data_IF_681484054394
#
_entry.id   IF_681484054394
#
_cell.length_a   1.000
_cell.length_b   1.000
_cell.length_c   1.000
_cell.angle_alpha   90.00
_cell.angle_beta   90.00
_cell.angle_gamma   90.00
#
_symmetry.space_group_name_H-M   'P 1'
#
loop_
_entity.id
_entity.type
_entity.pdbx_description
1 polymer ?
#
# COMPACT_ATOMS: atom_id res chain seq x y z
N UNK A 1 3.79 -16.64 11.55
CA UNK A 1 3.53 -15.02 12.07
C UNK A 1 2.81 -14.34 10.99
N UNK A 2 1.72 -13.78 11.35
CA UNK A 2 0.82 -12.57 10.14
C UNK A 2 1.77 -11.79 9.72
N UNK A 3 1.06 -11.98 8.12
CA UNK A 3 1.89 -10.39 7.37
C UNK A 3 1.02 -9.50 7.04
N UNK A 4 2.06 -8.43 7.17
CA UNK A 4 1.61 -7.13 6.93
C UNK A 4 0.03 -7.06 6.53
N UNK A 5 0.23 -7.54 5.24
CA UNK A 5 -1.24 -7.77 4.52
C UNK A 5 -2.52 -7.94 5.76
N UNK A 6 -2.29 -9.36 5.97
CA UNK A 6 -3.31 -9.48 7.05
C UNK A 6 -3.78 -8.95 7.62
N UNK A 7 -2.23 -8.02 8.91
CA UNK A 7 -2.74 -7.48 9.75
C UNK A 7 -3.36 -6.30 9.07
N UNK A 8 -3.02 -5.19 8.39
CA UNK A 8 -3.54 -4.39 7.53
C UNK A 8 -4.76 -4.58 6.98
N UNK A 9 -5.68 -5.63 6.92
CA UNK A 9 -6.95 -6.22 6.40
C UNK A 9 -7.55 -6.38 7.75
N UNK A 10 -6.73 -6.92 8.61
CA UNK A 10 -7.53 -6.75 10.19
C UNK A 10 -8.11 -4.96 10.55
N UNK A 11 -7.10 -4.63 10.42
CA UNK A 11 -7.14 -3.48 11.03
C UNK A 11 -8.04 -2.30 10.14
N UNK A 12 -8.36 -2.37 8.95
CA UNK A 12 -9.64 -1.78 7.99
C UNK A 12 -10.61 -2.43 7.95
N UNK A 13 -10.75 -3.93 8.60
CA UNK A 13 -12.41 -4.90 8.30
C UNK A 13 -12.28 -5.20 6.77
N UNK A 14 -11.28 -5.18 6.11
CA UNK A 14 -11.05 -5.75 5.03
C UNK A 14 -11.04 -7.58 4.79
N UNK A 15 -11.40 -7.99 3.08
CA UNK A 15 -10.78 -9.08 2.90
C UNK A 15 -9.37 -8.63 2.14
N UNK A 16 -8.65 -9.85 1.78
CA UNK A 16 -7.05 -10.21 1.86
C UNK A 16 -7.22 -9.45 0.52
N UNK A 17 -7.78 -9.88 -0.21
CA UNK A 17 -8.07 -9.71 -2.40
C UNK A 17 -7.93 -7.92 -2.36
N UNK A 18 -8.64 -7.50 -1.39
CA UNK A 18 -8.80 -6.13 -1.15
C UNK A 18 -7.50 -5.28 -0.57
N UNK A 19 -6.98 -6.07 -0.16
CA UNK A 19 -5.54 -5.44 0.26
C UNK A 19 -4.76 -4.14 -0.76
N UNK A 20 -4.68 -4.74 -1.75
CA UNK A 20 -3.68 -4.05 -3.08
C UNK A 20 -4.28 -2.93 -3.24
N UNK A 21 -5.67 -3.29 -3.38
CA UNK A 21 -6.10 -2.20 -4.15
C UNK A 21 -6.78 -0.94 -3.32
N UNK A 22 -7.23 -1.49 -1.75
CA UNK A 22 -7.39 -0.15 -0.98
C UNK A 22 -6.32 0.10 -0.21
N UNK A 23 -5.35 0.15 -0.83
CA UNK A 23 -3.59 -0.01 0.14
C UNK A 23 -3.02 1.00 -0.94
N UNK A 24 -3.59 0.92 -2.62
CA UNK A 24 -2.78 1.91 -3.36
C UNK A 24 -3.84 3.26 -3.49
N UNK A 25 -4.86 3.14 -2.81
CA UNK A 25 -5.74 4.09 -3.51
C UNK A 25 -5.40 5.04 -2.01
N UNK A 26 -5.33 4.51 -1.16
CA UNK A 26 -4.91 5.41 0.17
C UNK A 26 -3.76 6.16 0.08
N UNK A 27 -2.38 5.16 -0.31
CA UNK A 27 -1.27 5.81 -0.78
C UNK A 27 -1.26 6.70 -1.96
N UNK A 28 -2.01 6.78 -2.49
CA UNK A 28 -2.06 7.88 -3.58
C UNK A 28 -2.20 9.48 -3.31
N UNK A 29 -1.46 10.26 -3.89
CA UNK A 29 -1.57 11.77 -3.67
C UNK A 29 -2.84 11.91 -3.94
N UNK A 30 -3.56 13.48 -3.43
CA UNK A 30 -4.87 13.64 -4.13
C UNK A 30 -5.34 13.54 -5.22
N UNK A 31 -4.06 14.47 -6.17
CA UNK A 31 -4.48 14.63 -7.28
C UNK A 31 -4.55 13.35 -8.14
N UNK A 32 -3.43 12.34 -8.18
CA UNK A 32 -3.45 11.38 -8.59
C UNK A 32 -4.45 10.57 -7.86
N UNK A 33 -5.23 10.61 -7.19
CA UNK A 33 -6.49 9.97 -6.58
C UNK A 33 -7.30 10.16 -7.46
N UNK A 34 -7.61 11.40 -7.58
CA UNK A 34 -8.72 11.94 -8.57
C UNK A 34 -8.61 11.78 -10.03
N UNK A 35 -7.28 12.09 -10.56
CA UNK A 35 -7.01 11.09 -11.88
C UNK A 35 -7.23 9.65 -11.86
N UNK A 36 -7.21 8.98 -11.07
CA UNK A 36 -7.22 7.38 -10.98
C UNK A 36 -8.29 7.17 -11.89
N UNK A 37 -9.45 7.09 -12.04
CA UNK A 37 -10.60 6.53 -12.97
C UNK A 37 -9.79 6.64 -14.34
N UNK A 38 -9.05 7.28 -14.61
CA UNK A 38 -8.72 8.03 -16.40
C UNK A 38 -7.21 6.82 -16.45
N UNK A 39 -6.37 6.70 -15.30
CA UNK A 39 -5.09 6.30 -15.31
C UNK A 39 -5.20 4.70 -14.89
N UNK A 40 -6.78 4.12 -14.87
CA UNK A 40 -6.69 2.62 -14.76
C UNK A 40 -7.14 2.05 -16.25
N UNK A 41 -7.54 3.41 -17.26
CA UNK A 41 -7.83 2.84 -18.12
C UNK A 41 -6.31 2.27 -19.44
N UNK A 42 -5.28 3.06 -18.79
CA UNK A 42 -3.95 2.48 -19.47
C UNK A 42 -3.54 1.22 -18.47
N UNK A 43 -3.05 0.11 -19.84
CA UNK A 43 -2.86 -0.90 -18.86
C UNK A 43 -1.29 -0.66 -18.63
N UNK A 44 -1.62 -1.64 -17.51
CA UNK A 44 0.30 -1.72 -16.61
C UNK A 44 0.20 -0.44 -15.98
N UNK A 45 -0.68 0.78 -16.08
CA UNK A 45 -0.01 2.05 -15.03
C UNK A 45 0.41 1.84 -13.84
N UNK A 46 -0.97 0.87 -12.81
CA UNK A 46 -0.37 0.59 -11.61
C UNK A 46 0.13 -0.35 -11.51
N UNK A 47 0.92 -1.33 -12.48
CA UNK A 47 1.19 -2.42 -12.31
C UNK A 47 2.27 -2.74 -11.05
N UNK A 48 3.57 -1.80 -11.78
CA UNK A 48 4.61 -1.41 -10.44
C UNK A 48 4.17 -0.99 -8.97
N UNK A 49 3.62 -0.24 -8.85
CA UNK A 49 2.08 0.50 -7.68
C UNK A 49 1.98 -0.78 -7.26
N UNK A 50 1.47 -1.92 -7.55
CA UNK A 50 0.72 -2.66 -7.13
C UNK A 50 1.72 -4.19 -6.76
N UNK A 51 2.20 -3.87 -7.67
CA UNK A 51 3.91 -5.20 -7.12
C UNK A 51 4.63 -4.93 -6.10
N UNK A 52 4.97 -3.35 -6.01
CA UNK A 52 5.80 -2.76 -4.56
C UNK A 52 4.24 -2.84 -3.15
N UNK A 53 3.03 -2.69 -3.19
CA UNK A 53 2.10 -2.50 -2.38
C UNK A 53 1.97 -4.39 -1.88
N UNK A 54 2.18 -5.26 -2.75
CA UNK A 54 1.91 -6.78 -2.38
C UNK A 54 2.98 -7.46 -2.16
N UNK A 55 4.43 -6.98 -2.37
CA UNK A 55 5.72 -6.95 -1.81
C UNK A 55 6.02 -6.99 -0.48
N UNK A 56 5.95 -5.26 -0.53
CA UNK A 56 5.47 -5.16 1.20
C UNK A 56 4.51 -5.66 1.96
N UNK A 57 3.14 -6.31 1.34
CA UNK A 57 2.42 -7.00 1.59
C UNK A 57 2.80 -8.24 2.39
N UNK A 58 3.42 -8.99 1.60
CA UNK A 58 3.77 -10.50 1.95
C UNK A 58 5.23 -10.69 3.43
N UNK A 59 5.55 -9.33 3.46
CA UNK A 59 6.99 -9.09 4.77
C UNK A 59 5.55 -9.01 6.18
N UNK A 60 6.63 -9.66 7.27
CA UNK A 60 6.19 -9.71 8.28
C UNK A 60 6.37 -8.44 9.05
N UNK A 61 7.57 -7.41 8.52
CA UNK A 61 7.72 -6.36 9.32
C UNK A 61 8.42 -5.38 8.49
N UNK A 62 8.39 -4.12 8.49
CA UNK A 62 9.10 -2.92 7.95
C UNK A 62 10.24 -2.87 8.19
N UNK A 63 11.10 -3.27 8.87
CA UNK A 63 12.33 -3.27 9.05
C UNK A 63 12.92 -3.28 7.28
N UNK A 64 12.68 -3.65 6.71
CA UNK A 64 13.37 -3.84 4.79
C UNK A 64 12.48 -2.78 4.21
N UNK A 65 11.72 -2.10 4.74
CA UNK A 65 10.60 -1.35 3.77
C UNK A 65 11.40 0.02 3.08
N UNK A 66 12.42 0.16 3.64
CA UNK A 66 13.72 1.56 3.36
C UNK A 66 14.21 1.01 2.08
N UNK A 67 14.61 -0.48 2.35
CA UNK A 67 15.59 -1.64 0.60
C UNK A 67 13.93 -1.68 -0.51
N UNK A 68 13.06 -2.15 0.22
CA UNK A 68 11.85 -2.18 -1.03
C UNK A 68 11.55 -0.45 -1.36
N UNK A 69 11.70 0.13 -0.90
CA UNK A 69 10.61 1.60 -1.38
C UNK A 69 12.21 1.95 -2.29
N UNK A 70 13.81 1.95 -2.25
CA UNK A 70 14.56 2.53 -3.14
C UNK A 70 14.56 1.87 -4.11
N UNK A 71 14.19 0.18 -4.25
CA UNK A 71 14.04 -0.64 -5.02
C UNK A 71 13.21 -0.06 -6.10
N UNK A 72 11.80 0.03 -5.40
CA UNK A 72 10.94 0.81 -6.01
C UNK A 72 10.99 1.94 -7.16
N UNK A 73 11.34 2.62 -6.14
CA UNK A 73 11.94 4.30 -7.06
C UNK A 73 12.77 3.95 -8.01
N UNK A 74 13.79 3.02 -7.80
CA UNK A 74 14.73 3.29 -9.08
C UNK A 74 14.21 2.05 -10.25
N UNK A 75 13.13 1.42 -10.28
CA UNK A 75 12.52 0.74 -11.48
C UNK A 75 12.45 1.68 -12.74
N UNK A 76 12.62 1.36 -13.62
CA UNK A 76 12.80 1.62 -14.60
C UNK A 76 11.31 2.32 -15.28
N UNK A 77 10.46 1.58 -14.77
CA UNK A 77 8.85 2.10 -15.37
C UNK A 77 8.85 3.66 -14.25
N UNK A 78 9.03 3.87 -12.71
CA UNK A 78 8.94 4.41 -11.93
C UNK A 78 10.03 5.60 -12.04
N UNK A 79 11.18 5.43 -12.69
CA UNK A 79 12.48 6.52 -13.20
C UNK A 79 12.28 7.08 -14.32
N UNK A 80 10.92 6.71 -15.16
CA UNK A 80 10.42 7.72 -16.03
C UNK A 80 10.07 9.17 -16.04
N UNK A 81 10.50 10.48 -16.61
CA UNK A 81 10.38 11.34 -15.96
C UNK A 81 8.78 12.12 -15.96
N UNK A 82 7.78 11.33 -16.54
CA UNK A 82 6.22 11.79 -16.33
C UNK A 82 5.73 11.32 -14.92
N UNK A 83 6.31 9.95 -14.94
CA UNK A 83 5.71 9.74 -13.66
C UNK A 83 5.99 10.39 -12.20
N UNK A 84 7.31 10.48 -12.40
CA UNK A 84 8.25 11.13 -11.17
C UNK A 84 7.67 12.42 -10.95
N UNK A 85 7.32 13.04 -12.26
CA UNK A 85 7.39 14.84 -12.22
C UNK A 85 6.41 15.06 -11.70
N UNK A 86 5.00 14.26 -12.25
CA UNK A 86 3.74 14.69 -12.11
C UNK A 86 3.21 13.74 -10.75
N UNK A 87 3.69 13.12 -9.95
CA UNK A 87 3.71 12.48 -8.51
C UNK A 87 2.59 11.69 -8.98
N UNK A 88 2.24 10.42 -10.16
CA UNK A 88 0.82 9.85 -10.28
C UNK A 88 1.09 8.49 -9.94
N UNK A 89 1.86 8.29 -9.19
CA UNK A 89 2.38 6.76 -8.02
C UNK A 89 2.63 6.82 -6.76
N UNK A 90 2.36 5.97 -6.08
CA UNK A 90 1.96 5.57 -4.28
C UNK A 90 3.20 6.40 -4.16
N UNK A 91 2.78 7.15 -2.99
CA UNK A 91 3.98 8.04 -1.62
C UNK A 91 4.56 6.36 -0.72
N UNK A 92 5.76 6.37 -1.26
CA UNK A 92 6.06 5.44 -0.26
C UNK A 92 5.89 6.32 1.42
N UNK A 93 5.94 7.26 1.16
CA UNK A 93 5.62 7.94 2.61
C UNK A 93 4.21 7.47 3.41
N UNK A 94 3.52 7.68 2.06
CA UNK A 94 1.74 8.17 2.93
C UNK A 94 1.57 6.27 3.16
N UNK A 95 2.65 5.73 2.37
CA UNK A 95 2.26 4.32 2.77
C UNK A 95 2.52 3.47 3.91
N UNK A 96 4.31 4.29 3.96
CA UNK A 96 4.94 3.37 5.02
C UNK A 96 3.98 3.87 6.12
N UNK A 97 3.54 5.00 6.94
CA UNK A 97 3.09 5.62 7.73
C UNK A 97 1.43 4.76 7.86
N UNK A 98 0.94 4.22 6.95
CA UNK A 98 -0.82 3.66 7.47
C UNK A 98 -0.10 1.85 7.61
N UNK A 99 0.67 1.58 6.97
CA UNK A 99 1.12 0.45 7.57
C UNK A 99 1.82 0.63 9.11
N UNK A 100 2.74 1.35 9.39
CA UNK A 100 2.79 1.33 10.71
C UNK A 100 1.54 1.79 11.90
N UNK A 101 0.68 2.70 11.47
CA UNK A 101 -0.38 2.19 12.00
C UNK A 101 -1.15 1.37 12.20
N UNK A 102 -1.19 0.83 11.25
CA UNK A 102 -2.22 -0.50 11.31
C UNK A 102 -1.71 -1.76 12.16
N UNK A 103 0.16 -1.62 11.59
CA UNK A 103 0.69 -2.72 12.72
C UNK A 103 0.57 -2.08 14.36
N UNK A 104 1.10 -1.00 14.57
CA UNK A 104 0.82 -0.87 15.90
C UNK A 104 -0.78 -0.63 16.47
N UNK A 105 -2.05 -0.86 15.95
CA UNK A 105 -3.12 -0.59 16.29
C UNK A 105 -3.52 -2.40 16.74
N UNK A 106 -2.48 -3.52 15.52
CA UNK A 106 -2.51 -5.02 16.19
C UNK A 106 -1.68 -5.33 17.46
N UNK A 107 -0.89 -4.56 18.19
CA UNK A 107 0.07 -4.91 19.30
C UNK A 107 -0.79 -4.16 20.07
N UNK A 108 -1.96 -3.10 20.47
CA UNK A 108 -2.27 -3.03 21.71
C UNK A 108 -3.23 -4.24 22.45
N UNK A 109 -3.93 -4.38 23.09
CA UNK A 109 -4.39 -5.59 24.14
C UNK A 109 -5.57 -5.41 22.75
N UNK A 110 -6.19 -7.06 23.06
CA UNK A 110 -6.96 -7.47 22.01
C UNK A 110 -7.98 -7.35 22.40
N UNK A 111 -8.85 -6.36 21.82
CA UNK A 111 -10.04 -5.45 22.19
C UNK A 111 -10.88 -7.18 21.77
N UNK A 112 -11.76 -7.30 22.94
CA UNK A 112 -12.85 -8.63 22.87
C UNK A 112 -13.30 -8.84 21.33
N UNK A 113 -13.59 -9.84 20.69
CA UNK A 113 -14.53 -9.72 19.63
C UNK A 113 -15.89 -9.46 19.77
N UNK A 114 -16.38 -8.74 19.39
CA UNK A 114 -17.92 -8.42 19.16
C UNK A 114 -18.49 -9.32 18.34
N UNK A 115 -19.06 -10.75 18.94
CA UNK A 115 -19.85 -11.28 18.41
C UNK A 115 -21.22 -10.88 18.87
N UNK A 116 -22.22 -10.77 17.66
CA UNK A 116 -23.62 -10.15 17.40
C UNK A 116 -24.43 -11.17 17.19
N UNK A 117 -25.81 -11.50 17.65
CA UNK A 117 -26.29 -12.54 17.74
C UNK A 117 -26.61 -12.49 16.06
#
# INVERSE_FOLDING_TARGET
>A
MRSIAERYCSHHALAEPAFARHALLRALPLHARLVYPLLRLVPDFFAADLEFIRSVGRAHSLRDFAIDAADFQQHPHNARVTRRVLRLRVSSRKFRRQLSAALSATTGPAAPAQASL
#
